data_IF_310029972957
#
_entry.id   IF_310029972957
#
_cell.length_a   1.000
_cell.length_b   1.000
_cell.length_c   1.000
_cell.angle_alpha   90.00
_cell.angle_beta   90.00
_cell.angle_gamma   90.00
#
_symmetry.space_group_name_H-M   'P 1'
#
loop_
_entity.id
_entity.type
_entity.pdbx_description
1 polymer ?
#
# COMPACT_ATOMS: atom_id res chain seq x y z
N UNK A 1 -1.08 9.89 -6.73
CA UNK A 1 -1.62 9.98 -7.55
C UNK A 1 -2.23 8.64 -8.37
N UNK A 2 -3.46 8.80 -9.96
CA UNK A 2 -3.20 7.76 -10.27
C UNK A 2 -2.32 6.49 -10.31
N UNK A 3 -1.26 7.17 -10.65
CA UNK A 3 0.16 6.25 -11.34
C UNK A 3 0.12 5.19 -10.29
N UNK A 4 0.00 5.89 -8.85
CA UNK A 4 0.89 5.31 -7.66
C UNK A 4 -0.55 4.50 -7.22
N UNK A 5 -1.94 4.69 -7.22
CA UNK A 5 -3.14 3.98 -6.64
C UNK A 5 -3.06 2.45 -7.67
N UNK A 6 -2.48 2.67 -8.96
CA UNK A 6 -2.16 1.42 -10.38
C UNK A 6 -1.31 0.46 -9.50
N UNK A 7 -0.11 1.16 -9.18
CA UNK A 7 1.13 0.63 -8.33
C UNK A 7 0.21 -0.26 -7.09
N UNK A 8 -0.08 0.77 -6.46
CA UNK A 8 -0.46 -0.01 -5.20
C UNK A 8 -1.02 -1.35 -5.17
N UNK A 9 -2.12 -1.17 -6.20
CA UNK A 9 -2.97 -2.38 -6.80
C UNK A 9 -2.35 -3.32 -7.53
N UNK A 10 -1.50 -3.59 -8.27
CA UNK A 10 -0.35 -4.18 -8.47
C UNK A 10 0.36 -4.97 -7.74
N UNK A 11 0.58 -4.37 -6.35
CA UNK A 11 1.17 -4.93 -5.61
C UNK A 11 0.78 -5.70 -4.48
N UNK A 12 -0.67 -5.12 -4.46
CA UNK A 12 -1.96 -5.59 -3.23
C UNK A 12 -1.53 -7.24 -3.10
N UNK A 13 -1.19 -7.66 -2.01
CA UNK A 13 -1.25 -9.16 -1.31
C UNK A 13 -2.37 -9.31 -0.41
N UNK A 14 -3.34 -8.28 0.01
CA UNK A 14 -4.65 -8.24 0.90
C UNK A 14 -4.21 -8.98 2.78
N UNK A 15 -5.12 -8.96 3.25
CA UNK A 15 -4.91 -8.69 4.93
C UNK A 15 -3.72 -10.09 5.33
N UNK A 16 -2.81 -10.42 5.76
CA UNK A 16 -1.86 -11.58 5.81
C UNK A 16 -1.56 -11.96 5.13
N UNK A 17 -1.21 -11.34 3.78
CA UNK A 17 -1.34 -11.96 2.11
C UNK A 17 0.23 -12.13 2.22
N UNK A 18 1.07 -11.37 2.86
CA UNK A 18 2.74 -11.59 2.85
C UNK A 18 3.20 -12.46 2.47
N UNK A 19 4.45 -12.78 2.07
CA UNK A 19 5.82 -11.45 1.77
C UNK A 19 5.67 -10.68 0.82
N UNK A 20 5.62 -9.39 1.04
CA UNK A 20 5.53 -8.51 -0.18
C UNK A 20 6.98 -8.90 -1.09
N UNK A 21 6.51 -8.44 -2.43
CA UNK A 21 7.16 -8.21 -3.68
C UNK A 21 8.23 -7.63 -3.67
N UNK A 22 9.77 -8.06 -3.27
CA UNK A 22 10.90 -7.24 -3.42
C UNK A 22 10.54 -5.68 -4.32
N UNK A 23 9.79 -5.75 -5.37
CA UNK A 23 9.24 -4.71 -6.30
C UNK A 23 8.30 -3.59 -5.68
N UNK A 24 7.53 -4.38 -4.14
CA UNK A 24 6.45 -3.42 -4.14
C UNK A 24 6.69 -3.17 -2.40
N UNK A 25 7.92 -3.09 -2.40
CA UNK A 25 8.12 -2.75 -0.75
C UNK A 25 7.30 -0.86 -0.34
N UNK A 26 8.09 -0.32 -1.49
CA UNK A 26 7.11 0.81 -1.20
C UNK A 26 5.90 1.47 -0.66
N UNK A 27 4.92 0.35 -1.54
CA UNK A 27 3.58 0.59 -1.36
C UNK A 27 3.26 -0.41 0.56
N UNK A 28 4.44 -1.52 0.63
CA UNK A 28 4.10 -1.40 2.31
C UNK A 28 4.55 -0.42 3.20
N UNK A 29 3.19 0.61 3.70
CA UNK A 29 3.26 1.68 4.19
C UNK A 29 3.71 1.72 5.57
N UNK A 30 3.10 0.80 6.20
CA UNK A 30 2.69 0.09 7.91
C UNK A 30 3.90 -0.56 8.33
N UNK A 31 4.82 -1.47 6.98
CA UNK A 31 6.11 -2.18 7.75
C UNK A 31 5.80 -3.58 8.19
N UNK A 32 4.84 -3.81 7.96
CA UNK A 32 3.62 -5.11 8.50
C UNK A 32 4.10 -6.65 7.63
N UNK A 33 4.38 -6.16 6.37
CA UNK A 33 5.35 -6.58 5.60
C UNK A 33 4.22 -7.31 4.72
N UNK A 34 2.79 -6.87 4.32
CA UNK A 34 2.34 -7.19 3.26
C UNK A 34 1.60 -6.20 2.76
N UNK A 35 0.68 -6.00 2.06
CA UNK A 35 0.29 -4.53 1.32
C UNK A 35 -1.34 -4.63 1.13
N UNK A 36 -2.02 -3.98 2.06
CA UNK A 36 -3.32 -4.11 2.32
C UNK A 36 -4.07 -2.88 2.75
N UNK A 37 -4.92 -3.07 3.04
CA UNK A 37 -6.38 -1.93 3.33
C UNK A 37 -5.69 -1.41 4.75
N UNK A 38 -4.56 -1.55 5.44
CA UNK A 38 -3.81 -0.44 6.83
C UNK A 38 -3.00 0.57 5.79
N UNK A 39 -2.36 -0.17 4.79
CA UNK A 39 -1.61 0.61 4.05
C UNK A 39 -2.47 1.42 3.25
N UNK A 40 -3.40 1.49 2.60
CA UNK A 40 -4.31 2.28 1.64
C UNK A 40 -5.03 3.15 2.54
N UNK A 41 -4.84 3.04 3.61
CA UNK A 41 -5.49 4.11 5.08
C UNK A 41 -4.26 5.14 5.06
N UNK A 42 -3.15 4.78 4.91
CA UNK A 42 -2.28 5.93 4.93
C UNK A 42 -1.87 6.29 3.84
N UNK A 43 -1.93 5.91 2.30
CA UNK A 43 -2.10 6.55 1.01
C UNK A 43 -3.23 6.94 0.80
N UNK A 44 -4.00 7.29 1.35
CA UNK A 44 -5.07 7.83 1.01
C UNK A 44 -5.01 9.25 2.08
N UNK A 45 -4.78 8.84 3.22
CA UNK A 45 -4.21 10.27 4.04
C UNK A 45 -3.32 11.34 3.41
N UNK A 46 -2.34 10.55 2.76
CA UNK A 46 -1.29 11.58 2.00
C UNK A 46 -1.72 12.24 0.68
N UNK A 47 -3.16 11.08 -0.21
CA UNK A 47 -3.34 11.95 -1.02
C UNK A 47 -4.04 12.78 -0.94
N UNK A 48 -5.27 12.75 0.15
CA UNK A 48 -5.81 13.66 0.61
C UNK A 48 -5.62 14.68 0.99
N UNK A 49 -4.60 14.81 2.34
CA UNK A 49 -3.90 15.39 3.31
C UNK A 49 -4.50 15.21 4.59
N UNK A 50 -4.53 15.62 5.63
CA UNK A 50 -4.98 15.56 7.22
C UNK A 50 -6.42 16.32 6.89
N UNK A 51 -7.27 14.95 7.61
CA UNK A 51 -8.44 15.26 7.79
C UNK A 51 -9.14 15.79 9.19
#
# INVERSE_FOLDING_TARGET
>A
DLEDFVGFQACFTGDGGGPVDPGCECYDINGDNDVDLADHAEFYSALTGPQ
#
